data_IF_566899029414
#
_entry.id   IF_566899029414
#
_cell.length_a   1.000
_cell.length_b   1.000
_cell.length_c   1.000
_cell.angle_alpha   90.00
_cell.angle_beta   90.00
_cell.angle_gamma   90.00
#
_symmetry.space_group_name_H-M   'P 1'
#
loop_
_entity.id
_entity.type
_entity.pdbx_description
1 polymer ?
#
# COMPACT_ATOMS: atom_id res chain seq x y z
N UNK A 1 -7.45 -20.96 16.14
CA UNK A 1 -8.26 -20.50 15.29
C UNK A 1 -8.21 -19.03 15.19
N UNK A 2 -7.79 -19.19 14.15
CA UNK A 2 -7.00 -17.69 13.74
C UNK A 2 -8.30 -17.01 13.14
N UNK A 3 -9.19 -16.07 13.99
CA UNK A 3 -10.76 -16.28 13.44
C UNK A 3 -11.02 -14.70 12.88
N UNK A 4 -9.89 -14.72 12.06
CA UNK A 4 -10.16 -13.04 10.59
C UNK A 4 -9.44 -12.98 10.45
N UNK A 5 -9.76 -13.43 8.94
CA UNK A 5 -8.94 -13.29 7.98
C UNK A 5 -8.54 -11.65 7.43
N UNK A 6 -7.25 -11.30 8.52
CA UNK A 6 -6.81 -10.03 7.64
C UNK A 6 -6.64 -10.25 7.04
N UNK A 7 -6.68 -9.53 5.33
CA UNK A 7 -6.69 -9.62 4.50
C UNK A 7 -5.41 -8.21 3.65
N UNK A 8 -4.22 -8.44 3.35
CA UNK A 8 -3.32 -7.56 3.22
C UNK A 8 -4.01 -5.92 3.45
N UNK A 9 -4.99 -6.49 2.28
CA UNK A 9 -5.41 -4.81 1.84
C UNK A 9 -5.91 -3.89 3.05
N UNK A 10 -6.17 -5.11 4.25
CA UNK A 10 -7.18 -4.24 5.95
C UNK A 10 -5.66 -3.58 6.47
N UNK A 11 -4.29 -4.16 6.10
CA UNK A 11 -3.37 -3.01 6.71
C UNK A 11 -3.14 -1.93 6.10
N UNK A 12 -3.10 -1.09 5.62
CA UNK A 12 -3.05 -0.08 4.13
C UNK A 12 -2.96 0.84 5.45
N UNK A 13 -2.04 1.46 4.84
CA UNK A 13 -1.91 3.32 5.45
C UNK A 13 -3.13 4.04 5.25
N UNK A 14 -3.45 4.86 6.76
CA UNK A 14 -4.66 5.26 7.21
C UNK A 14 -5.91 4.26 7.42
N UNK A 15 -5.39 2.57 7.63
CA UNK A 15 -6.53 2.05 7.88
C UNK A 15 -6.73 2.04 9.62
N UNK A 16 -8.07 2.21 9.95
CA UNK A 16 -8.42 2.61 11.36
C UNK A 16 -8.67 1.10 12.16
N UNK A 17 -8.05 0.72 13.28
CA UNK A 17 -8.52 -0.74 14.37
C UNK A 17 -9.17 0.05 15.11
N UNK A 18 -10.03 -0.61 16.29
CA UNK A 18 -10.40 -0.77 17.22
C UNK A 18 -10.48 -1.53 18.41
N UNK A 19 -10.60 -1.10 19.37
CA UNK A 19 -10.35 -2.43 20.56
C UNK A 19 -9.64 -3.64 20.71
N UNK A 20 -9.88 -4.87 21.08
CA UNK A 20 -8.97 -5.98 20.86
C UNK A 20 -7.59 -6.08 19.77
N UNK A 21 -8.75 -5.77 18.31
CA UNK A 21 -7.25 -5.53 16.96
C UNK A 21 -6.62 -4.09 17.35
N UNK A 22 -6.74 -3.41 17.67
CA UNK A 22 -6.22 -2.30 17.27
C UNK A 22 -5.08 -2.98 18.38
N UNK A 23 -5.58 -3.33 19.59
CA UNK A 23 -4.25 -4.38 20.56
C UNK A 23 -3.70 -5.02 19.38
N UNK A 24 -3.79 -6.19 19.30
CA UNK A 24 -3.04 -6.79 18.59
C UNK A 24 -2.56 -7.00 17.23
N UNK A 25 -2.99 -5.33 16.69
CA UNK A 25 -1.94 -5.24 15.41
C UNK A 25 -0.74 -4.30 16.12
N UNK A 26 -1.03 -3.33 17.21
CA UNK A 26 0.37 -2.64 18.03
C UNK A 26 1.15 -3.75 18.24
N UNK A 27 0.76 -4.92 18.95
CA UNK A 27 1.42 -6.43 19.91
C UNK A 27 2.27 -6.67 18.03
N UNK A 28 1.93 -6.47 17.06
CA UNK A 28 2.29 -7.89 15.68
C UNK A 28 3.38 -6.92 15.36
N UNK A 29 3.16 -5.62 14.97
CA UNK A 29 3.88 -4.26 14.86
C UNK A 29 5.40 -4.44 16.01
N UNK A 30 4.84 -4.35 17.42
CA UNK A 30 6.11 -4.45 18.29
C UNK A 30 7.05 -5.56 17.79
N UNK A 31 6.47 -6.69 18.08
CA UNK A 31 7.04 -8.09 17.83
C UNK A 31 8.33 -7.81 16.05
N UNK A 32 7.72 -7.67 15.36
CA UNK A 32 8.01 -7.27 13.97
C UNK A 32 8.99 -6.50 13.90
N UNK A 33 9.07 -5.23 14.84
CA UNK A 33 10.20 -4.60 15.02
C UNK A 33 11.39 -5.21 15.37
N UNK A 34 11.01 -5.89 16.59
CA UNK A 34 12.02 -6.45 17.53
C UNK A 34 12.56 -7.36 16.53
N UNK A 35 11.97 -8.67 15.71
CA UNK A 35 12.49 -9.23 15.06
C UNK A 35 13.50 -8.88 14.18
N UNK A 36 12.95 -7.86 13.37
CA UNK A 36 13.78 -7.56 12.53
C UNK A 36 15.23 -6.52 13.42
N UNK A 37 14.77 -6.18 13.60
CA UNK A 37 15.82 -5.30 14.38
C UNK A 37 17.18 -6.31 15.07
N UNK A 38 16.48 -7.20 15.83
CA UNK A 38 17.51 -8.16 15.90
C UNK A 38 18.01 -9.54 15.48
N UNK A 39 17.08 -9.78 14.99
CA UNK A 39 18.10 -10.70 13.73
C UNK A 39 18.56 -10.54 12.60
N UNK A 40 18.03 -10.57 11.23
CA UNK A 40 18.17 -10.01 9.75
C UNK A 40 19.12 -8.40 10.02
N UNK A 41 18.50 -7.13 10.49
CA UNK A 41 19.61 -6.62 10.96
C UNK A 41 20.21 -6.19 11.06
N UNK A 42 20.75 -7.15 12.76
CA UNK A 42 21.77 -6.77 13.39
C UNK A 42 22.60 -8.11 12.47
N UNK A 43 22.35 -9.22 11.99
CA UNK A 43 23.45 -10.15 11.57
C UNK A 43 23.79 -10.18 9.68
N UNK A 44 22.76 -9.55 9.00
CA UNK A 44 23.18 -9.01 7.77
C UNK A 44 24.59 -7.86 8.26
N UNK A 45 25.64 -8.55 7.92
CA UNK A 45 27.20 -7.40 7.45
C UNK A 45 27.59 -7.39 6.52
N UNK A 46 28.26 -6.26 6.16
CA UNK A 46 29.10 -6.52 4.86
C UNK A 46 30.33 -7.68 5.09
N UNK A 47 30.59 -8.01 3.84
CA UNK A 47 32.32 -9.39 4.00
C UNK A 47 32.92 -9.17 4.83
N UNK A 48 33.48 -9.55 5.46
CA UNK A 48 34.46 -9.67 5.88
C UNK A 48 34.49 -8.02 6.93
N UNK A 49 33.53 -7.90 7.63
CA UNK A 49 33.32 -6.93 8.65
C UNK A 49 32.63 -6.86 9.24
N UNK A 50 32.65 -6.02 10.63
CA UNK A 50 31.72 -6.39 11.88
C UNK A 50 30.29 -4.98 11.33
N UNK A 51 30.71 -4.47 10.19
CA UNK A 51 29.51 -3.31 9.97
C UNK A 51 27.81 -3.93 9.42
N UNK A 52 27.02 -3.52 10.09
CA UNK A 52 25.94 -4.00 9.78
C UNK A 52 25.51 -3.25 8.53
N UNK A 53 25.21 -4.43 7.51
CA UNK A 53 23.99 -3.47 6.24
C UNK A 53 23.06 -2.60 6.34
N UNK A 54 22.29 -2.88 6.89
CA UNK A 54 20.89 -2.30 7.29
C UNK A 54 20.94 -1.79 8.78
N UNK A 55 20.23 -0.62 9.57
CA UNK A 55 20.59 0.05 10.52
C UNK A 55 19.20 0.19 10.91
N UNK A 56 18.62 -0.34 12.28
CA UNK A 56 17.48 -0.61 12.51
C UNK A 56 17.70 0.65 14.30
N UNK A 57 16.72 1.51 14.02
CA UNK A 57 16.36 2.19 15.40
C UNK A 57 15.54 2.22 15.86
N UNK A 58 15.23 1.25 16.80
CA UNK A 58 13.71 1.04 17.62
C UNK A 58 13.42 2.05 18.26
N UNK A 59 12.43 2.29 18.07
CA UNK A 59 11.75 3.38 19.42
C UNK A 59 10.76 2.43 20.44
N UNK A 60 10.97 2.98 21.64
CA UNK A 60 10.02 2.62 22.41
C UNK A 60 8.13 3.01 22.08
N UNK A 61 7.79 1.72 21.30
CA UNK A 61 6.70 1.44 20.77
C UNK A 61 5.68 2.07 21.73
N UNK A 62 4.39 2.89 21.04
CA UNK A 62 3.74 3.60 21.42
C UNK A 62 2.52 2.81 22.34
N UNK A 63 2.20 3.02 23.55
CA UNK A 63 0.80 2.49 23.93
C UNK A 63 -0.93 3.42 23.91
N UNK A 64 -0.89 1.86 22.77
CA UNK A 64 -2.54 2.22 21.80
C UNK A 64 -3.55 1.80 22.97
N UNK A 65 -4.16 2.97 23.04
CA UNK A 65 -5.56 2.70 24.55
C UNK A 65 -6.75 2.85 23.35
N UNK A 66 -7.81 1.90 22.86
CA UNK A 66 -8.61 1.62 22.12
C UNK A 66 -8.85 1.99 20.74
N UNK A 67 -7.99 2.82 19.99
CA UNK A 67 -7.91 2.82 18.69
C UNK A 67 -6.36 2.91 18.37
N UNK A 68 -6.09 2.48 17.01
CA UNK A 68 -5.09 2.52 15.91
C UNK A 68 -4.98 3.11 14.79
N UNK A 69 -4.69 4.25 14.26
CA UNK A 69 -4.74 4.46 12.44
C UNK A 69 -2.99 4.13 12.36
N UNK A 70 -3.03 3.65 11.25
CA UNK A 70 -2.03 3.30 10.60
C UNK A 70 -1.30 4.42 9.63
N UNK A 71 -0.65 5.74 10.43
CA UNK A 71 -0.18 6.56 9.51
C UNK A 71 0.91 6.80 9.76
N UNK A 72 1.84 7.56 8.95
CA UNK A 72 3.25 7.97 9.41
C UNK A 72 3.92 8.23 10.82
N UNK A 73 3.16 9.02 11.51
CA UNK A 73 3.29 9.28 12.94
C UNK A 73 3.43 7.96 13.79
N UNK A 74 2.08 7.28 13.54
CA UNK A 74 2.38 5.75 14.39
C UNK A 74 3.26 5.20 14.32
N UNK A 75 3.23 4.91 12.45
CA UNK A 75 4.49 3.95 12.21
C UNK A 75 5.83 4.25 12.60
N UNK A 76 6.45 5.77 12.45
CA UNK A 76 7.46 6.38 12.73
C UNK A 76 7.84 5.94 14.27
N UNK A 77 7.07 5.42 14.90
CA UNK A 77 6.88 5.29 16.87
C UNK A 77 7.67 4.19 16.67
N UNK A 78 7.35 2.99 15.96
CA UNK A 78 7.80 2.00 16.05
C UNK A 78 9.38 1.66 15.78
N UNK A 79 9.54 2.85 14.90
CA UNK A 79 11.00 3.46 14.49
C UNK A 79 11.19 3.01 13.13
N UNK A 80 12.73 2.98 12.63
CA UNK A 80 13.32 2.67 10.96
C UNK A 80 14.53 1.91 10.99
N UNK A 81 14.09 1.56 9.87
CA UNK A 81 15.24 0.65 9.32
C UNK A 81 15.95 1.53 7.84
N UNK A 82 17.22 1.87 7.90
CA UNK A 82 18.04 2.39 7.03
C UNK A 82 18.84 1.34 5.84
N UNK A 83 18.50 1.59 4.87
CA UNK A 83 19.29 0.60 3.99
C UNK A 83 19.98 1.42 2.93
N UNK A 84 21.42 1.23 2.73
CA UNK A 84 22.74 2.16 1.76
C UNK A 84 22.04 2.28 0.50
N UNK A 85 21.74 3.25 0.19
CA UNK A 85 21.18 3.64 -1.37
C UNK A 85 21.79 2.69 -2.60
N UNK A 86 23.26 1.98 -2.39
CA UNK A 86 23.48 1.26 -3.45
C UNK A 86 23.02 -0.12 -3.37
N UNK A 87 22.46 -0.72 -2.05
CA UNK A 87 22.12 -1.95 -1.95
C UNK A 87 20.49 -1.75 -2.54
N UNK A 88 19.49 -0.36 -1.94
CA UNK A 88 18.15 0.02 -2.46
C UNK A 88 18.26 -0.18 -4.30
N UNK A 89 19.46 0.64 -4.97
CA UNK A 89 19.26 0.81 -6.48
C UNK A 89 19.56 -0.83 -6.95
N UNK A 90 20.30 -1.82 -6.26
CA UNK A 90 20.34 -3.30 -7.06
C UNK A 90 19.07 -3.82 -6.26
N UNK A 91 18.56 -3.48 -5.83
CA UNK A 91 17.06 -4.56 -5.38
C UNK A 91 16.11 -3.99 -6.23
N UNK A 92 15.78 -2.56 -6.62
CA UNK A 92 15.46 -2.18 -7.51
C UNK A 92 15.16 -2.68 -9.00
N UNK A 93 16.74 -3.21 -9.17
CA UNK A 93 17.21 -3.51 -10.76
C UNK A 93 17.39 -5.05 -10.88
N UNK A 94 16.96 -5.63 -9.64
CA UNK A 94 16.81 -7.12 -9.88
C UNK A 94 15.32 -7.61 -9.26
N UNK A 95 14.93 -6.81 -8.88
CA UNK A 95 12.77 -7.07 -8.40
C UNK A 95 12.84 -8.28 -9.16
N UNK A 96 12.66 -7.91 -10.19
CA UNK A 96 12.21 -9.26 -11.18
C UNK A 96 12.54 -11.14 -10.63
N UNK A 97 13.78 -10.95 -10.38
CA UNK A 97 14.50 -11.77 -9.72
C UNK A 97 14.66 -12.19 -8.58
N UNK A 98 14.43 -11.32 -7.76
CA UNK A 98 14.32 -10.99 -6.13
C UNK A 98 12.72 -11.41 -5.89
N UNK A 99 11.80 -11.29 -6.48
CA UNK A 99 10.43 -11.60 -5.91
C UNK A 99 10.32 -13.08 -6.01
N UNK A 100 10.56 -14.06 -6.91
CA UNK A 100 10.25 -15.64 -6.71
C UNK A 100 11.26 -15.98 -5.82
N UNK A 101 12.55 -15.37 -5.61
CA UNK A 101 13.23 -16.03 -4.46
C UNK A 101 12.69 -15.60 -3.34
N UNK A 102 12.40 -14.90 -2.81
CA UNK A 102 11.89 -13.91 -1.51
C UNK A 102 10.13 -14.57 -1.31
N UNK A 103 9.16 -15.14 -2.21
CA UNK A 103 8.11 -15.79 -2.32
C UNK A 103 8.56 -17.52 -1.78
N UNK A 104 9.87 -18.02 -2.34
CA UNK A 104 9.91 -19.18 -2.22
C UNK A 104 10.88 -19.19 -0.77
N UNK A 105 11.70 -18.52 -0.59
CA UNK A 105 12.35 -18.41 1.08
C UNK A 105 11.54 -18.35 1.97
N UNK A 106 10.12 -17.15 1.84
CA UNK A 106 9.32 -17.15 2.77
C UNK A 106 8.70 -18.19 2.77
N UNK A 107 7.96 -19.32 1.90
CA UNK A 107 7.26 -20.39 2.14
C UNK A 107 8.15 -21.28 2.74
N UNK A 108 9.30 -21.64 2.50
CA UNK A 108 10.13 -22.25 3.11
C UNK A 108 10.18 -22.39 4.40
N UNK A 109 10.52 -20.87 4.90
CA UNK A 109 10.73 -20.76 6.26
C UNK A 109 8.93 -20.66 7.04
N UNK A 110 8.34 -20.77 6.52
CA UNK A 110 6.89 -20.70 6.84
C UNK A 110 6.06 -22.14 7.45
N UNK A 111 6.88 -23.12 5.96
CA UNK A 111 6.70 -23.92 6.37
C UNK A 111 7.32 -25.13 7.23
N UNK A 112 9.01 -24.34 7.34
CA UNK A 112 9.57 -25.40 8.44
C UNK A 112 9.38 -24.97 10.23
N UNK A 113 8.67 -23.54 9.81
CA UNK A 113 8.19 -23.00 11.76
C UNK A 113 7.12 -24.10 11.57
N UNK A 114 6.33 -24.33 10.69
CA UNK A 114 4.53 -24.83 11.00
C UNK A 114 5.13 -26.32 11.46
N UNK A 115 5.62 -26.74 11.05
CA UNK A 115 6.11 -28.39 11.04
C UNK A 115 6.80 -28.40 12.73
N UNK A 116 7.85 -27.43 13.02
CA UNK A 116 8.27 -27.43 14.48
C UNK A 116 7.29 -27.22 15.40
N UNK A 117 6.35 -26.43 15.21
CA UNK A 117 4.93 -25.95 15.89
C UNK A 117 3.46 -26.68 15.85
N UNK A 118 3.94 -28.49 15.48
CA UNK A 118 3.08 -29.05 15.36
C UNK A 118 1.79 -28.63 14.27
N UNK A 119 1.90 -27.96 13.29
CA UNK A 119 1.08 -27.12 12.50
C UNK A 119 1.58 -27.18 11.16
N UNK A 120 1.02 -28.35 10.59
CA UNK A 120 1.83 -28.40 9.14
C UNK A 120 1.14 -27.54 7.91
N UNK A 121 2.03 -26.94 7.27
CA UNK A 121 1.93 -25.93 6.08
C UNK A 121 1.55 -26.48 4.68
N UNK A 122 0.36 -26.69 4.36
CA UNK A 122 0.89 -27.31 2.70
C UNK A 122 1.26 -26.45 1.57
N UNK A 123 1.95 -27.58 0.78
CA UNK A 123 2.13 -26.85 -0.21
C UNK A 123 1.59 -26.29 -1.35
N UNK A 124 2.10 -25.07 -1.44
CA UNK A 124 1.14 -24.10 -2.27
C UNK A 124 0.44 -22.75 -1.57
N UNK A 125 0.41 -23.06 -0.42
CA UNK A 125 -0.63 -22.50 0.51
C UNK A 125 0.17 -21.23 0.91
N UNK A 126 1.51 -21.19 1.04
CA UNK A 126 2.47 -20.08 1.48
C UNK A 126 2.63 -18.84 0.29
N UNK A 127 2.42 -19.48 -0.65
CA UNK A 127 2.62 -18.80 -2.15
C UNK A 127 1.40 -18.39 -2.71
N UNK A 128 -0.03 -19.20 -2.27
CA UNK A 128 -1.15 -18.55 -2.54
C UNK A 128 -1.69 -17.24 -1.42
N UNK A 129 -0.87 -17.69 -0.65
CA UNK A 129 -1.12 -16.54 0.61
C UNK A 129 -0.03 -14.90 0.08
N UNK A 130 0.82 -14.97 -0.46
CA UNK A 130 1.79 -14.13 -0.91
C UNK A 130 1.57 -14.08 -1.73
N UNK A 131 0.86 -14.61 -2.52
CA UNK A 131 0.42 -14.19 -4.17
C UNK A 131 0.04 -12.38 -4.26
N UNK A 132 0.86 -12.02 -4.99
CA UNK A 132 0.52 -10.46 -5.58
C UNK A 132 -0.80 -10.73 -5.75
N UNK A 133 -1.73 -9.58 -5.06
CA UNK A 133 -3.15 -9.76 -5.20
C UNK A 133 -3.16 -9.00 -6.69
N UNK A 134 -3.34 -9.19 -7.79
CA UNK A 134 -4.04 -8.98 -8.75
C UNK A 134 -5.06 -7.55 -8.65
N UNK A 135 -4.37 -5.92 -8.80
CA UNK A 135 -5.52 -4.99 -8.09
C UNK A 135 -6.45 -5.16 -8.99
N UNK A 136 -7.79 -4.80 -8.81
CA UNK A 136 -8.43 -4.84 -9.86
C UNK A 136 -8.43 -3.15 -10.05
N UNK A 137 -8.08 -3.15 -11.65
CA UNK A 137 -9.00 -1.87 -11.94
C UNK A 137 -9.80 -1.67 -11.45
N UNK A 138 -10.00 -0.43 -10.49
CA UNK A 138 -11.58 0.22 -9.96
C UNK A 138 -10.86 1.55 -9.48
N UNK A 139 -12.42 2.44 -10.25
CA UNK A 139 -12.13 3.91 -10.10
C UNK A 139 -13.23 4.17 -9.53
N UNK A 140 -14.40 3.66 -9.12
CA UNK A 140 -15.38 3.59 -8.04
C UNK A 140 -15.27 4.38 -7.00
N UNK A 141 -14.35 4.35 -6.25
CA UNK A 141 -14.41 4.90 -4.84
C UNK A 141 -14.01 6.21 -5.22
N UNK A 142 -12.93 6.58 -5.78
CA UNK A 142 -12.76 8.04 -6.75
C UNK A 142 -13.64 8.75 -7.14
N UNK A 143 -14.53 7.90 -8.15
CA UNK A 143 -15.45 8.81 -8.49
C UNK A 143 -16.70 9.17 -7.79
N UNK A 144 -16.97 7.86 -6.87
CA UNK A 144 -17.86 8.52 -6.07
C UNK A 144 -17.55 9.72 -5.01
N UNK A 145 -16.38 9.60 -4.32
CA UNK A 145 -15.92 10.53 -3.62
C UNK A 145 -16.00 11.96 -4.58
N UNK A 146 -15.21 11.77 -5.61
CA UNK A 146 -15.44 13.40 -6.09
C UNK A 146 -16.98 13.89 -6.67
N UNK A 147 -17.94 13.15 -7.31
CA UNK A 147 -19.43 13.23 -6.94
C UNK A 147 -20.24 13.82 -6.16
N UNK A 148 -20.10 13.13 -5.00
CA UNK A 148 -20.04 13.75 -3.56
C UNK A 148 -19.79 15.21 -3.37
N UNK A 149 -18.57 15.63 -3.49
CA UNK A 149 -17.80 16.61 -3.15
C UNK A 149 -18.53 17.91 -4.19
N UNK A 150 -18.75 17.47 -5.51
CA UNK A 150 -19.53 18.29 -6.52
C UNK A 150 -21.29 18.30 -5.88
N UNK A 151 -21.56 17.61 -5.42
CA UNK A 151 -22.84 17.64 -4.86
C UNK A 151 -22.69 18.16 -3.49
N UNK A 152 -21.95 18.06 -2.46
CA UNK A 152 -21.82 19.21 -1.54
C UNK A 152 -21.41 20.52 -1.94
N UNK A 153 -21.61 21.37 -3.57
CA UNK A 153 -21.25 22.56 -3.66
C UNK A 153 -19.20 22.80 -3.90
N UNK A 154 -18.40 21.44 -3.60
CA UNK A 154 -17.19 21.42 -2.93
C UNK A 154 -16.61 21.73 -4.79
N UNK A 155 -15.72 22.43 -5.76
CA UNK A 155 -14.91 22.87 -6.47
C UNK A 155 -13.76 21.24 -6.72
N UNK A 156 -14.00 20.41 -7.99
CA UNK A 156 -13.11 19.55 -8.65
C UNK A 156 -12.34 19.87 -9.49
N UNK A 157 -11.44 19.65 -9.27
CA UNK A 157 -10.74 20.26 -10.46
C UNK A 157 -9.88 19.40 -11.30
N UNK A 158 -9.40 19.21 -12.60
CA UNK A 158 -7.98 18.48 -13.61
C UNK A 158 -7.30 18.58 -12.99
N UNK A 159 -6.70 17.98 -12.44
CA UNK A 159 -5.38 18.13 -11.79
C UNK A 159 -3.47 18.39 -12.79
N UNK A 160 -4.18 17.94 -13.80
CA UNK A 160 -2.95 18.00 -14.57
C UNK A 160 -3.30 19.58 -15.28
N UNK A 161 -4.68 20.24 -15.49
CA UNK A 161 -4.97 21.47 -16.42
C UNK A 161 -5.26 22.51 -15.50
N UNK A 162 -5.88 22.49 -13.98
CA UNK A 162 -6.93 23.07 -13.38
C UNK A 162 -7.74 23.10 -13.61
N UNK A 163 -8.68 22.93 -14.84
CA UNK A 163 -9.79 23.61 -14.94
C UNK A 163 -10.89 22.94 -14.31
N UNK A 164 -11.68 23.47 -13.63
CA UNK A 164 -13.38 22.84 -13.10
C UNK A 164 -14.09 21.93 -13.76
N UNK A 165 -14.33 20.97 -13.05
CA UNK A 165 -14.92 19.62 -13.45
C UNK A 165 -16.32 19.61 -13.25
N UNK A 166 -17.29 19.84 -14.05
CA UNK A 166 -18.84 19.17 -13.61
C UNK A 166 -19.11 17.68 -13.40
N UNK A 167 -20.07 17.39 -13.15
CA UNK A 167 -20.67 16.41 -13.39
C UNK A 167 -20.92 15.42 -14.33
N UNK A 168 -20.57 16.16 -15.66
CA UNK A 168 -20.60 15.56 -17.20
C UNK A 168 -19.29 15.71 -17.74
N UNK A 169 -18.11 16.32 -16.70
CA UNK A 169 -17.02 16.35 -17.58
C UNK A 169 -15.55 15.57 -16.65
N UNK A 170 -16.42 14.54 -15.53
CA UNK A 170 -15.63 13.85 -14.32
C UNK A 170 -15.10 12.75 -14.91
N UNK A 171 -13.74 12.43 -15.53
CA UNK A 171 -13.33 11.45 -15.38
C UNK A 171 -12.43 10.57 -13.85
N UNK A 172 -11.56 9.59 -13.62
CA UNK A 172 -10.27 9.22 -12.84
C UNK A 172 -9.31 8.93 -13.64
N UNK A 173 -8.29 9.86 -13.85
CA UNK A 173 -7.06 9.07 -14.48
C UNK A 173 -6.21 8.15 -13.18
N UNK A 174 -5.54 7.21 -13.73
CA UNK A 174 -4.26 6.92 -12.79
C UNK A 174 -3.43 7.91 -13.27
N UNK A 175 -2.71 8.05 -12.31
CA UNK A 175 -1.50 8.83 -12.24
C UNK A 175 -0.25 8.12 -13.10
N UNK A 176 -0.31 7.19 -12.67
CA UNK A 176 0.46 5.92 -13.34
C UNK A 176 -0.50 5.07 -13.97
N UNK A 177 -0.34 5.06 -15.37
CA UNK A 177 -0.96 3.92 -16.42
C UNK A 177 -1.13 2.64 -15.58
N UNK A 178 -2.11 2.38 -16.10
CA UNK A 178 -2.28 0.29 -15.36
C UNK A 178 -1.23 -0.03 -16.09
N UNK A 179 -1.25 -0.33 -17.20
CA UNK A 179 -0.55 -0.77 -18.65
C UNK A 179 0.78 -0.60 -17.87
N UNK A 180 1.56 0.09 -17.57
CA UNK A 180 2.89 -0.03 -16.40
C UNK A 180 3.06 0.17 -15.59
N UNK A 181 1.83 0.20 -14.32
CA UNK A 181 1.90 -0.04 -13.27
C UNK A 181 0.14 -0.42 -12.66
N UNK A 182 -0.06 -1.79 -12.35
CA UNK A 182 -1.39 -2.07 -12.02
C UNK A 182 -1.14 -1.62 -10.73
N UNK A 183 -2.01 -0.61 -10.57
CA UNK A 183 -2.63 0.09 -9.31
C UNK A 183 -3.28 0.91 -9.37
N UNK A 184 -4.52 -0.04 -8.17
CA UNK A 184 -5.53 0.61 -7.68
C UNK A 184 -5.82 1.89 -6.98
N UNK A 185 -4.50 1.70 -5.90
CA UNK A 185 -4.47 2.48 -4.70
C UNK A 185 -4.63 3.90 -4.94
N UNK A 186 -5.53 4.56 -4.04
CA UNK A 186 -6.31 6.11 -3.94
C UNK A 186 -5.35 7.09 -4.37
N UNK A 187 -3.92 7.26 -3.43
CA UNK A 187 -2.74 7.88 -4.11
C UNK A 187 -2.54 7.93 -5.68
N UNK A 188 -2.82 7.10 -6.33
CA UNK A 188 -2.76 6.73 -7.81
C UNK A 188 -4.03 7.12 -9.05
N UNK A 189 -5.16 7.68 -8.25
CA UNK A 189 -6.63 7.97 -8.60
C UNK A 189 -6.85 9.25 -8.86
N UNK A 190 -6.50 9.83 -9.67
CA UNK A 190 -6.77 11.34 -9.90
C UNK A 190 -8.10 11.77 -10.55
N UNK A 191 -8.51 13.10 -10.43
CA UNK A 191 -9.96 13.79 -11.13
C UNK A 191 -9.24 14.39 -11.95
N UNK A 192 -9.94 14.05 -13.29
CA UNK A 192 -9.20 14.67 -14.98
C UNK A 192 -10.22 14.37 -15.72
N UNK A 193 -10.32 15.47 -16.78
CA UNK A 193 -11.41 15.71 -17.96
C UNK A 193 -11.15 14.18 -18.42
N UNK A 194 -12.29 13.98 -19.24
CA UNK A 194 -12.58 13.33 -20.84
C UNK A 194 -10.98 13.15 -21.44
N UNK A 195 -10.86 14.56 -21.99
CA UNK A 195 -10.17 14.90 -22.72
C UNK A 195 -8.69 14.33 -22.22
N UNK A 196 -8.45 14.99 -21.37
CA UNK A 196 -6.87 14.60 -20.77
C UNK A 196 -7.08 13.24 -20.48
N UNK A 197 -7.39 12.69 -20.05
CA UNK A 197 -8.01 10.99 -19.75
C UNK A 197 -7.44 9.92 -20.92
N UNK A 198 -8.47 10.45 -21.77
CA UNK A 198 -8.72 9.49 -22.64
C UNK A 198 -7.82 9.78 -24.02
N UNK A 199 -7.69 10.97 -24.26
CA UNK A 199 -7.29 11.62 -25.33
C UNK A 199 -5.66 12.13 -25.32
N UNK A 200 -5.45 12.90 -24.66
CA UNK A 200 -4.10 13.77 -24.31
C UNK A 200 -2.96 12.35 -23.36
N UNK A 201 -2.94 12.44 -22.26
CA UNK A 201 -2.86 11.11 -21.23
C UNK A 201 -2.90 9.72 -22.27
N UNK A 202 -4.06 9.20 -22.06
CA UNK A 202 -4.04 7.61 -21.97
C UNK A 202 -2.96 7.10 -20.88
N UNK A 203 -2.43 5.98 -21.67
CA UNK A 203 -1.66 4.71 -21.29
C UNK A 203 -0.39 5.62 -21.16
N UNK A 204 -0.06 7.00 -21.10
CA UNK A 204 1.10 7.24 -21.16
C UNK A 204 1.94 7.95 -19.67
N UNK A 205 3.04 7.46 -19.48
CA UNK A 205 3.45 7.80 -17.89
C UNK A 205 4.05 9.69 -18.53
N UNK A 206 3.14 10.06 -16.85
CA UNK A 206 3.72 11.73 -16.84
C UNK A 206 5.13 11.77 -16.72
N UNK A 207 5.69 12.83 -17.92
CA UNK A 207 7.21 13.39 -17.45
C UNK A 207 7.22 14.31 -15.97
N UNK A 208 8.52 14.01 -15.90
CA UNK A 208 8.78 14.74 -14.24
C UNK A 208 8.28 15.80 -13.84
N UNK A 209 8.43 16.77 -15.10
CA UNK A 209 8.03 18.27 -15.64
C UNK A 209 6.29 18.49 -15.37
N UNK A 210 5.73 17.29 -15.80
CA UNK A 210 4.01 17.54 -15.88
C UNK A 210 4.09 17.01 -14.51
N UNK A 211 4.45 16.28 -13.82
CA UNK A 211 4.52 15.65 -12.60
C UNK A 211 4.76 16.86 -11.46
N UNK A 212 5.35 17.52 -11.36
CA UNK A 212 5.76 18.66 -10.75
C UNK A 212 4.83 19.89 -10.85
N UNK A 213 4.38 19.86 -12.76
CA UNK A 213 3.39 21.13 -12.39
C UNK A 213 1.96 20.76 -12.06
N UNK A 214 1.95 19.54 -11.90
CA UNK A 214 0.41 19.25 -11.03
C UNK A 214 0.65 18.80 -9.69
N UNK A 215 1.97 19.23 -9.39
CA UNK A 215 2.12 18.37 -7.54
C UNK A 215 0.84 19.19 -6.87
N UNK A 216 0.41 20.38 -7.14
CA UNK A 216 -0.26 21.20 -6.24
C UNK A 216 -2.07 20.60 -6.08
N UNK A 217 -1.97 20.52 -7.39
CA UNK A 217 -3.27 20.03 -7.75
C UNK A 217 -3.13 18.89 -7.06
N UNK A 218 -2.70 17.29 -6.84
CA UNK A 218 -2.39 16.05 -6.77
C UNK A 218 -3.12 16.47 -5.45
N UNK A 219 -2.01 16.95 -4.52
CA UNK A 219 -2.04 17.19 -3.11
C UNK A 219 -3.03 17.89 -2.54
N UNK A 220 -4.03 18.59 -3.19
CA UNK A 220 -5.12 19.26 -2.94
C UNK A 220 -6.21 18.21 -2.66
N UNK A 221 -6.05 17.23 -4.23
CA UNK A 221 -6.92 16.36 -4.07
C UNK A 221 -7.04 15.30 -3.39
N UNK A 222 -5.87 15.08 -2.61
CA UNK A 222 -5.65 14.02 -1.64
C UNK A 222 -6.28 14.43 -0.27
N UNK A 223 -5.93 16.00 -0.29
CA UNK A 223 -6.30 16.49 1.26
C UNK A 223 -8.35 16.00 1.29
N UNK A 224 -8.69 16.74 0.09
CA UNK A 224 -9.72 17.16 -0.08
C UNK A 224 -10.61 15.63 0.21
N UNK A 225 -10.23 15.14 -0.72
CA UNK A 225 -10.84 13.59 -1.23
C UNK A 225 -10.92 12.51 0.27
N UNK A 226 -9.32 12.33 0.90
CA UNK A 226 -9.56 11.05 1.52
C UNK A 226 -8.81 11.55 2.93
N UNK A 227 -8.49 12.93 3.64
CA UNK A 227 -8.40 13.29 4.53
C UNK A 227 -9.71 13.57 5.49
N UNK A 228 -9.80 13.50 6.44
CA UNK A 228 -11.33 13.81 7.33
C UNK A 228 -11.04 15.27 7.46
N UNK A 229 -12.60 15.85 6.97
CA UNK A 229 -13.10 17.02 8.15
C UNK A 229 -12.96 16.46 9.32
N UNK A 230 -12.24 17.35 10.45
CA UNK A 230 -11.88 17.32 11.60
C UNK A 230 -13.39 17.44 12.55
N UNK A 231 -14.49 17.37 11.70
CA UNK A 231 -15.71 17.30 12.08
C UNK A 231 -16.60 16.65 11.61
N UNK A 232 -15.92 15.40 11.27
CA UNK A 232 -17.10 14.19 10.52
C UNK A 232 -16.76 12.77 10.87
N UNK A 233 -17.36 12.32 11.55
CA UNK A 233 -17.17 10.74 12.10
C UNK A 233 -17.60 10.31 11.40
N UNK A 234 -17.27 9.51 10.09
CA UNK A 234 -18.10 8.29 10.18
C UNK A 234 -17.31 7.09 9.31
N UNK A 235 -17.50 5.92 9.20
CA UNK A 235 -15.81 5.11 8.78
C UNK A 235 -16.21 4.54 7.56
N UNK A 236 -14.87 4.63 6.33
CA UNK A 236 -14.84 4.10 5.14
C UNK A 236 -15.23 2.74 5.52
N UNK A 237 -15.99 2.73 5.47
CA UNK A 237 -16.42 0.94 5.16
C UNK A 237 -16.19 0.27 3.89
N UNK A 238 -14.76 -0.31 3.63
CA UNK A 238 -14.69 -0.86 2.53
C UNK A 238 -15.02 -1.76 2.51
N UNK A 239 -15.91 -2.57 1.69
CA UNK A 239 -16.63 -3.73 1.97
C UNK A 239 -16.07 -4.25 -0.11
N UNK A 240 -15.06 -4.74 0.17
CA UNK A 240 -14.75 -5.03 -1.28
C UNK A 240 -14.68 -7.00 -1.18
N UNK A 241 -15.67 -7.61 -1.30
CA UNK A 241 -15.34 -8.89 -1.34
C UNK A 241 -14.97 -9.61 -3.03
N UNK A 242 -13.91 -9.50 -3.16
CA UNK A 242 -13.37 -10.23 -4.27
C UNK A 242 -13.86 -11.28 -3.69
N UNK A 243 -14.62 -12.22 -5.08
CA UNK A 243 -14.38 -13.72 -5.11
C UNK A 243 -13.94 -14.07 -6.28
N UNK A 244 -12.43 -14.63 -5.72
CA UNK A 244 -11.78 -15.10 -6.00
C UNK A 244 -11.86 -16.47 -7.44
N UNK A 245 -12.26 -16.27 -8.77
CA UNK A 245 -12.58 -16.86 -9.71
C UNK A 245 -11.07 -16.77 -10.53
N UNK A 246 -10.79 -18.06 -9.70
CA UNK A 246 -9.20 -18.76 -10.60
C UNK A 246 -9.33 -18.93 -12.88
N UNK A 247 -8.38 -18.41 -12.94
CA UNK A 247 -7.71 -18.96 -14.60
C UNK A 247 -6.19 -18.33 -14.66
N UNK A 248 -6.27 -19.93 -14.48
CA UNK A 248 -4.61 -20.48 -14.86
C UNK A 248 -4.34 -19.19 -16.55
N UNK A 249 -3.35 -18.77 -16.28
CA UNK A 249 -2.96 -18.90 -17.57
C UNK A 249 -1.19 -19.27 -17.78
N UNK A 250 -1.43 -20.67 -18.29
CA UNK A 250 0.05 -21.12 -18.43
C UNK A 250 0.83 -20.13 -19.27
N UNK A 251 2.18 -20.23 -19.50
CA UNK A 251 2.94 -19.06 -20.28
C UNK A 251 3.24 -20.04 -21.36
N UNK A 252 3.79 -19.69 -22.70
CA UNK A 252 4.44 -20.32 -23.76
C UNK A 252 5.23 -19.04 -23.84
#
# INVERSE_FOLDING_TARGET
>A
MLAHKVVGQDLRIGARFIGDRAAAVARALAEARRTIADMPANYTRFPNTEVRVFRAATSKAPRIRGDLTLDREVLTAYGSLTDPGHIWRTLQRLGPWIEPVLVHEWSRLVRAYGERMGRPVLHGEVEAALAWLDPARDTLLARSTAKRMLEQGRPVTCVWTGAQLGPGMLDIDHCLPWSVWPCGDLWNLLPASPRVNQHLKRDRLPSASALAAARESIIAWWDQAWLPDEGASAPVRTRNRSRATGRHRCFH
#
